data_IF_967804586442
#
_entry.id   IF_967804586442
#
_cell.length_a   1.000
_cell.length_b   1.000
_cell.length_c   1.000
_cell.angle_alpha   90.00
_cell.angle_beta   90.00
_cell.angle_gamma   90.00
#
_symmetry.space_group_name_H-M   'P 1'
#
loop_
_entity.id
_entity.type
_entity.pdbx_description
1 polymer ?
#
# COMPACT_ATOMS: atom_id res chain seq x y z
N UNK A 1 5.37 -1.16 -9.21
CA UNK A 1 5.24 0.70 -9.17
C UNK A 1 6.82 0.31 -8.98
N UNK A 2 7.73 1.07 -9.98
CA UNK A 2 8.65 1.48 -9.85
C UNK A 2 9.39 2.15 -9.35
N UNK A 3 10.21 2.48 -8.66
CA UNK A 3 10.98 4.03 -8.35
C UNK A 3 10.67 5.33 -9.61
N UNK A 4 11.13 4.73 -10.76
CA UNK A 4 11.25 5.12 -12.41
C UNK A 4 9.97 5.67 -12.80
N UNK A 5 8.81 5.17 -12.31
CA UNK A 5 7.26 6.03 -12.74
C UNK A 5 7.53 6.82 -11.98
N UNK A 6 7.24 7.11 -10.60
CA UNK A 6 7.39 7.78 -9.86
C UNK A 6 8.14 9.31 -10.28
N UNK A 7 10.04 9.37 -10.18
CA UNK A 7 10.79 10.16 -10.46
C UNK A 7 10.42 10.61 -12.33
N UNK A 8 9.43 9.90 -13.24
CA UNK A 8 9.22 10.45 -14.10
C UNK A 8 7.78 11.42 -14.39
N UNK A 9 6.55 10.78 -13.19
CA UNK A 9 6.23 11.71 -13.11
C UNK A 9 6.25 13.03 -12.68
N UNK A 10 7.16 13.08 -11.57
CA UNK A 10 7.80 14.05 -10.80
C UNK A 10 8.23 14.90 -11.65
N UNK A 11 9.55 14.68 -13.05
CA UNK A 11 9.49 15.40 -14.02
C UNK A 11 8.84 15.98 -14.91
N UNK A 12 7.47 15.60 -15.00
CA UNK A 12 6.84 15.71 -16.16
C UNK A 12 5.79 16.91 -15.26
N UNK A 13 5.67 16.99 -13.66
CA UNK A 13 4.59 17.71 -12.93
C UNK A 13 6.00 18.68 -12.27
N UNK A 14 6.75 19.30 -12.58
CA UNK A 14 8.59 19.90 -11.96
C UNK A 14 7.81 21.02 -11.73
N UNK A 15 7.34 21.53 -12.67
CA UNK A 15 6.59 23.51 -12.41
C UNK A 15 5.66 23.90 -11.52
N UNK A 16 4.93 22.03 -11.04
CA UNK A 16 3.88 22.71 -10.18
C UNK A 16 4.06 22.12 -8.79
N UNK A 17 5.28 20.95 -8.83
CA UNK A 17 5.76 21.18 -7.48
C UNK A 17 6.79 22.18 -7.00
N UNK A 18 7.59 22.96 -7.83
CA UNK A 18 8.20 23.99 -7.22
C UNK A 18 7.41 24.98 -7.30
N UNK A 19 6.26 25.63 -7.81
CA UNK A 19 5.35 26.43 -7.79
C UNK A 19 4.70 26.18 -6.25
N UNK A 20 3.68 25.40 -5.79
CA UNK A 20 3.43 24.74 -5.07
C UNK A 20 3.19 24.01 -3.89
N UNK A 21 4.77 23.63 -3.92
CA UNK A 21 5.11 23.12 -2.45
C UNK A 21 6.35 23.30 -2.05
N UNK A 22 6.85 23.11 -1.10
CA UNK A 22 8.57 22.53 -0.31
C UNK A 22 8.90 21.61 -0.71
N UNK A 23 8.78 20.68 -1.68
CA UNK A 23 9.21 19.61 -1.49
C UNK A 23 10.21 20.07 -2.56
N UNK A 24 11.97 18.89 -2.46
CA UNK A 24 13.32 18.98 -3.17
C UNK A 24 12.92 17.97 -4.36
N UNK A 25 12.98 18.93 -5.54
CA UNK A 25 13.02 18.23 -6.54
C UNK A 25 13.85 17.35 -6.94
N UNK A 26 15.69 17.52 -6.69
CA UNK A 26 16.22 16.88 -6.98
C UNK A 26 16.68 15.98 -5.98
N UNK A 27 16.35 16.39 -4.57
CA UNK A 27 16.12 14.88 -3.96
C UNK A 27 15.21 13.73 -3.94
N UNK A 28 14.04 14.30 -5.05
CA UNK A 28 13.02 13.21 -5.45
C UNK A 28 13.33 12.57 -6.85
N UNK A 29 14.42 13.25 -7.47
CA UNK A 29 14.57 12.73 -8.94
C UNK A 29 15.65 11.83 -8.79
N UNK A 30 17.04 11.85 -7.43
CA UNK A 30 18.10 11.30 -6.63
C UNK A 30 17.76 10.04 -6.05
N UNK A 31 16.41 9.19 -5.61
CA UNK A 31 15.77 8.44 -5.11
C UNK A 31 15.79 6.77 -5.78
N UNK A 32 16.37 5.90 -4.86
CA UNK A 32 15.85 4.81 -5.64
C UNK A 32 15.44 3.83 -5.53
N UNK A 33 14.41 4.28 -4.02
CA UNK A 33 13.32 2.87 -3.69
C UNK A 33 12.13 3.91 -3.29
N UNK A 34 10.99 3.12 -3.60
CA UNK A 34 10.37 3.83 -2.57
C UNK A 34 9.58 4.03 -1.87
N UNK A 35 10.54 3.18 -0.81
CA UNK A 35 10.60 4.37 0.67
C UNK A 35 11.34 5.25 0.82
N UNK A 36 12.53 5.64 -0.11
CA UNK A 36 13.33 7.17 0.29
C UNK A 36 12.33 7.53 -0.82
N UNK A 37 11.77 7.87 -1.66
CA UNK A 37 10.61 8.72 -2.29
C UNK A 37 9.27 8.93 -0.75
N UNK A 38 9.06 8.01 -0.61
CA UNK A 38 8.15 8.21 0.41
C UNK A 38 9.02 9.44 1.62
N UNK A 39 9.78 8.88 2.01
CA UNK A 39 10.68 9.90 3.01
C UNK A 39 10.59 11.12 2.56
N UNK A 40 11.21 11.49 1.12
CA UNK A 40 11.35 12.91 0.37
C UNK A 40 9.72 13.35 0.16
N UNK A 41 8.63 12.49 -0.41
CA UNK A 41 7.48 13.15 -0.55
C UNK A 41 6.30 13.69 0.57
N UNK A 42 6.23 12.07 1.58
CA UNK A 42 5.09 11.97 2.06
C UNK A 42 5.66 12.16 3.34
N UNK A 43 6.93 12.14 4.01
CA UNK A 43 7.02 12.49 5.46
C UNK A 43 6.89 13.75 5.19
N UNK A 44 7.59 14.78 4.32
CA UNK A 44 7.40 16.04 4.25
C UNK A 44 5.93 16.56 3.82
N UNK A 45 5.41 16.10 3.06
CA UNK A 45 3.88 16.84 2.50
C UNK A 45 2.93 16.74 3.96
N UNK A 46 3.16 15.50 5.11
CA UNK A 46 2.63 14.84 6.03
C UNK A 46 2.90 15.73 7.18
N UNK A 47 4.29 15.93 7.28
CA UNK A 47 5.24 16.56 8.78
C UNK A 47 5.32 14.94 9.16
N UNK A 48 5.82 14.15 8.75
CA UNK A 48 5.93 12.69 9.55
C UNK A 48 7.98 12.65 10.07
N UNK A 49 8.23 12.41 10.80
CA UNK A 49 10.19 12.98 11.26
C UNK A 49 10.80 11.40 10.55
N UNK A 50 9.85 10.34 10.39
CA UNK A 50 10.62 9.09 9.57
C UNK A 50 9.48 8.96 8.83
N UNK A 51 9.54 7.68 7.72
CA UNK A 51 9.22 6.76 6.92
C UNK A 51 8.01 5.58 7.60
N UNK A 52 8.60 5.32 8.79
CA UNK A 52 7.74 4.16 9.59
C UNK A 52 7.04 4.93 10.68
N UNK A 53 7.19 5.90 11.02
CA UNK A 53 5.95 7.05 11.73
C UNK A 53 4.71 7.11 10.86
N UNK A 54 5.22 7.44 9.31
CA UNK A 54 4.13 7.41 8.34
C UNK A 54 3.77 5.94 8.34
N UNK A 55 4.29 5.00 7.64
CA UNK A 55 3.62 3.82 7.25
C UNK A 55 2.67 2.98 8.76
N UNK A 56 3.07 3.58 9.99
CA UNK A 56 2.93 3.05 11.24
C UNK A 56 1.44 3.94 11.14
N UNK A 57 1.18 5.31 10.77
CA UNK A 57 -0.29 6.19 10.68
C UNK A 57 -0.84 5.15 9.80
N UNK A 58 -0.34 5.33 8.65
CA UNK A 58 -1.11 5.17 7.19
C UNK A 58 -1.63 3.78 7.36
N UNK A 59 -1.26 2.91 7.95
CA UNK A 59 -1.58 1.52 8.21
C UNK A 59 -2.88 1.21 8.72
N UNK A 60 -3.71 -0.14 7.83
CA UNK A 60 -4.99 0.01 8.41
C UNK A 60 -4.77 -1.48 9.60
N UNK A 61 -3.90 -1.55 10.05
CA UNK A 61 -3.75 -2.27 10.92
C UNK A 61 -4.57 -2.54 12.01
N UNK A 62 -4.74 -1.48 12.60
CA UNK A 62 -5.63 -1.25 13.99
C UNK A 62 -6.88 -1.16 13.86
N UNK A 63 -7.22 -0.60 12.35
CA UNK A 63 -8.56 -0.27 11.69
C UNK A 63 -8.98 -1.51 11.65
N UNK A 64 -8.67 -2.84 11.07
CA UNK A 64 -9.29 -3.94 10.69
C UNK A 64 -9.14 -4.95 11.84
N UNK A 65 -8.45 -5.05 12.92
CA UNK A 65 -8.32 -4.88 14.49
C UNK A 65 -9.70 -5.05 14.98
N UNK A 66 -9.90 -3.52 14.81
CA UNK A 66 -11.74 -3.01 15.32
C UNK A 66 -13.16 -3.49 14.83
N UNK A 67 -12.68 -4.35 13.82
CA UNK A 67 -14.19 -5.04 12.82
C UNK A 67 -14.82 -5.66 13.97
N UNK A 68 -15.91 -5.38 13.89
CA UNK A 68 -17.33 -5.87 14.42
C UNK A 68 -18.57 -6.66 13.72
N UNK A 69 -18.32 -6.60 12.10
CA UNK A 69 -19.11 -6.99 11.47
C UNK A 69 -18.47 -8.07 10.44
N UNK A 70 -19.44 -9.05 9.41
CA UNK A 70 -18.64 -9.46 8.67
C UNK A 70 -18.08 -9.20 7.63
N UNK A 71 -16.89 -9.47 7.10
CA UNK A 71 -15.86 -8.96 6.89
C UNK A 71 -15.27 -9.70 5.42
N UNK A 72 -14.88 -9.52 4.05
CA UNK A 72 -14.20 -9.79 3.23
C UNK A 72 -13.28 -9.35 2.83
N UNK A 73 -12.52 -10.11 2.44
CA UNK A 73 -10.90 -9.72 2.04
C UNK A 73 -10.63 -10.05 0.99
N UNK A 74 -10.33 -9.35 -0.13
CA UNK A 74 -9.93 -9.90 -1.43
C UNK A 74 -8.39 -9.26 -1.98
N UNK A 75 -7.51 -10.36 -2.46
CA UNK A 75 -6.63 -10.11 -2.97
C UNK A 75 -5.55 -10.37 -3.93
N UNK A 76 -4.82 -10.10 -4.62
CA UNK A 76 -4.70 -10.96 -6.10
C UNK A 76 -3.10 -11.77 -5.88
N UNK A 77 -2.66 -13.18 -6.21
CA UNK A 77 -2.19 -13.59 -6.45
C UNK A 77 -0.47 -12.85 -6.36
N UNK A 78 -0.97 -12.11 -7.83
CA UNK A 78 0.36 -11.35 -8.69
C UNK A 78 0.35 -10.58 -8.53
N UNK A 79 0.08 -9.43 -7.19
CA UNK A 79 -0.51 -7.93 -7.18
C UNK A 79 1.37 -7.73 -6.62
N UNK A 80 2.17 -7.22 -7.58
CA UNK A 80 3.68 -6.60 -7.27
C UNK A 80 4.04 -6.03 -6.29
N UNK A 81 3.21 -5.15 -5.27
CA UNK A 81 3.03 -4.08 -4.48
C UNK A 81 2.91 -4.40 -3.34
N UNK A 82 1.93 -4.93 -3.00
CA UNK A 82 1.08 -5.77 -1.96
C UNK A 82 1.35 -7.32 -1.40
N UNK A 83 2.19 -7.89 -0.48
CA UNK A 83 1.82 -9.40 -0.31
C UNK A 83 0.93 -9.74 -0.40
N UNK A 84 0.70 -10.91 -0.45
CA UNK A 84 -0.40 -11.78 0.40
C UNK A 84 -0.40 -12.10 1.93
N UNK A 85 0.91 -12.41 1.78
CA UNK A 85 1.38 -12.71 3.68
C UNK A 85 0.87 -10.83 4.89
N UNK A 86 0.38 -10.00 3.99
CA UNK A 86 0.60 -8.78 4.48
C UNK A 86 -0.87 -8.78 4.80
N UNK A 87 -1.74 -9.53 4.13
CA UNK A 87 -3.44 -9.45 3.78
C UNK A 87 -3.70 -11.02 5.00
N UNK A 88 -2.74 -11.64 4.70
CA UNK A 88 -3.54 -12.73 5.72
C UNK A 88 -2.45 -12.41 7.32
N UNK A 89 -1.62 -11.89 7.32
CA UNK A 89 -1.26 -11.47 8.90
C UNK A 89 -2.75 -10.74 9.62
N UNK A 90 -2.83 -9.90 8.72
CA UNK A 90 -4.33 -9.04 9.26
C UNK A 90 -5.58 -9.59 10.12
N UNK A 91 -5.49 -9.99 8.46
CA UNK A 91 -7.29 -11.25 8.55
C UNK A 91 -7.14 -12.37 10.14
N UNK A 92 -5.90 -13.15 9.69
CA UNK A 92 -5.90 -14.39 11.23
C UNK A 92 -5.28 -13.60 12.33
N UNK A 93 -5.12 -12.21 12.62
CA UNK A 93 -5.12 -11.36 13.82
C UNK A 93 -6.17 -10.97 14.60
N UNK A 94 -7.27 -10.70 13.39
CA UNK A 94 -8.26 -9.59 13.57
C UNK A 94 -9.15 -10.71 14.39
N UNK A 95 -9.61 -11.67 13.44
CA UNK A 95 -10.84 -12.45 13.88
C UNK A 95 -11.12 -13.76 13.49
N UNK A 96 -11.02 -15.26 14.48
CA UNK A 96 -11.64 -16.81 14.79
C UNK A 96 -12.62 -16.76 13.27
N UNK A 97 -13.20 -15.73 12.85
CA UNK A 97 -14.63 -16.33 12.07
C UNK A 97 -14.50 -15.43 10.37
N UNK A 98 -13.23 -14.79 10.49
CA UNK A 98 -13.08 -14.46 9.18
C UNK A 98 -12.98 -14.86 7.80
N UNK A 99 -13.64 -14.39 6.50
CA UNK A 99 -13.35 -15.25 5.56
C UNK A 99 -12.36 -14.80 4.61
N UNK A 100 -11.49 -14.63 4.07
CA UNK A 100 -10.40 -14.17 3.00
C UNK A 100 -10.36 -15.13 1.85
N UNK A 101 -10.01 -14.81 0.92
CA UNK A 101 -9.25 -15.63 -0.57
C UNK A 101 -8.42 -14.81 -1.21
N UNK A 102 -7.65 -15.71 -1.75
CA UNK A 102 -6.79 -14.56 -2.87
C UNK A 102 -7.26 -15.50 -4.18
N UNK A 103 -7.11 -13.83 -5.50
CA UNK A 103 -7.41 -14.44 -6.51
C UNK A 103 -6.01 -15.18 -7.37
N UNK A 104 -6.27 -16.22 -7.62
CA UNK A 104 -5.09 -16.73 -8.94
C UNK A 104 -4.93 -15.88 -10.09
N UNK A 105 -5.48 -14.47 -10.31
CA UNK A 105 -5.31 -13.31 -11.13
C UNK A 105 -6.70 -12.99 -11.23
N UNK A 106 -7.57 -13.43 -12.32
CA UNK A 106 -8.80 -12.21 -12.37
C UNK A 106 -10.23 -12.94 -11.64
N UNK A 107 -11.06 -11.94 -11.26
CA UNK A 107 -12.01 -12.24 -10.86
C UNK A 107 -13.10 -13.36 -11.52
N UNK A 108 -12.84 -13.68 -12.55
CA UNK A 108 -13.36 -14.48 -13.82
C UNK A 108 -13.35 -15.95 -12.81
N UNK A 109 -11.87 -16.52 -11.73
CA UNK A 109 -11.53 -17.21 -11.81
C UNK A 109 -12.17 -17.61 -10.14
N UNK A 110 -12.75 -17.18 -9.32
CA UNK A 110 -12.91 -17.07 -8.03
C UNK A 110 -14.27 -18.20 -8.29
N UNK A 111 -13.89 -19.15 -7.32
CA UNK A 111 -15.10 -20.05 -7.42
C UNK A 111 -16.45 -19.90 -6.78
N UNK A 112 -17.74 -20.41 -7.24
CA UNK A 112 -18.75 -20.03 -6.97
C UNK A 112 -19.11 -19.90 -5.26
N UNK A 113 -18.29 -20.13 -4.41
CA UNK A 113 -18.82 -20.39 -2.92
C UNK A 113 -17.86 -18.86 -2.34
N UNK A 114 -16.81 -18.14 -3.51
CA UNK A 114 -15.92 -17.19 -3.01
C UNK A 114 -14.95 -17.47 -2.21
N UNK A 115 -14.78 -18.98 -1.71
CA UNK A 115 -13.52 -19.41 -1.13
C UNK A 115 -12.52 -19.74 -1.72
N UNK A 116 -10.67 -19.13 -1.86
CA UNK A 116 -9.94 -19.37 -2.24
C UNK A 116 -9.17 -19.95 -1.33
N UNK A 117 -9.13 -21.33 -1.05
CA UNK A 117 -7.89 -21.75 -0.22
C UNK A 117 -7.38 -21.19 1.23
N UNK A 118 -7.72 -21.56 2.33
CA UNK A 118 -6.86 -21.71 3.64
C UNK A 118 -5.74 -21.91 3.09
N UNK A 119 -4.21 -21.94 3.73
CA UNK A 119 -3.59 -22.65 3.68
C UNK A 119 -3.58 -23.26 5.06
#
# INVERSE_FOLDING_TARGET
MTVDIVKEYARENSEEIEAHTQLNLDAILSVTTLTEFDKEVHCQTWGYPTVFSYYRDASSSDAVLAIRIPFLALHAADDPNANVSALADAVEKAHRGLRWGVLPGSFADLPADGVVQRA
#
